data_IF_993981449107
#
_entry.id   IF_993981449107
#
_cell.length_a   1.000
_cell.length_b   1.000
_cell.length_c   1.000
_cell.angle_alpha   90.00
_cell.angle_beta   90.00
_cell.angle_gamma   90.00
#
_symmetry.space_group_name_H-M   'P 1'
#
loop_
_entity.id
_entity.type
_entity.pdbx_description
1 polymer ?
#
# COMPACT_ATOMS: atom_id res chain seq x y z
N UNK A 1 -5.15 14.88 -23.88
CA UNK A 1 -4.83 13.65 -22.93
C UNK A 1 -3.29 13.47 -22.78
N UNK A 2 -2.63 14.32 -22.34
CA UNK A 2 -1.25 14.17 -22.17
C UNK A 2 -0.63 12.84 -21.15
N UNK A 3 -1.42 12.46 -20.17
CA UNK A 3 -0.81 11.34 -19.56
C UNK A 3 -1.43 9.90 -19.80
N UNK A 4 -2.55 9.78 -21.21
CA UNK A 4 -2.95 8.47 -21.24
C UNK A 4 -2.20 7.11 -21.08
N UNK A 5 -2.28 6.13 -20.59
CA UNK A 5 -1.67 5.22 -21.47
C UNK A 5 -2.13 4.16 -22.32
N UNK A 6 -2.95 4.66 -22.94
CA UNK A 6 -4.21 4.08 -24.23
C UNK A 6 -3.52 4.59 -25.39
N UNK A 7 -2.27 5.44 -25.49
CA UNK A 7 -1.62 5.15 -26.60
C UNK A 7 0.21 5.41 -26.30
N UNK A 8 0.71 5.22 -27.74
CA UNK A 8 2.25 5.99 -27.34
C UNK A 8 2.54 4.53 -27.61
N UNK A 9 4.25 4.05 -26.67
CA UNK A 9 4.92 2.77 -26.60
C UNK A 9 4.33 2.48 -25.10
N UNK A 10 4.23 1.25 -25.37
CA UNK A 10 3.55 0.45 -23.78
C UNK A 10 4.99 0.94 -22.60
N UNK A 11 6.07 0.20 -23.01
CA UNK A 11 6.78 0.11 -22.16
C UNK A 11 7.46 1.46 -22.01
N UNK A 12 7.57 2.51 -22.34
CA UNK A 12 7.90 3.59 -21.92
C UNK A 12 6.65 4.43 -21.24
N UNK A 13 5.75 4.06 -21.41
CA UNK A 13 4.14 4.51 -20.74
C UNK A 13 4.35 3.82 -19.47
N UNK A 14 4.42 2.54 -19.34
CA UNK A 14 4.48 2.12 -17.58
C UNK A 14 5.85 2.65 -17.30
N UNK A 15 7.10 2.49 -17.64
CA UNK A 15 8.20 2.97 -17.34
C UNK A 15 8.20 4.62 -16.32
N UNK A 16 7.53 5.31 -17.19
CA UNK A 16 7.43 6.92 -16.66
C UNK A 16 6.38 7.07 -15.82
N UNK A 17 5.36 5.79 -15.87
CA UNK A 17 4.38 5.75 -14.72
C UNK A 17 5.11 5.35 -13.81
N UNK A 18 5.34 4.08 -13.52
CA UNK A 18 6.11 3.44 -12.41
C UNK A 18 7.10 4.12 -11.71
N UNK A 19 7.69 4.17 -12.50
CA UNK A 19 9.18 5.37 -11.71
C UNK A 19 9.12 6.28 -11.34
N UNK A 20 7.85 7.51 -11.16
CA UNK A 20 7.32 8.76 -10.32
C UNK A 20 7.23 7.79 -9.10
N UNK A 21 6.15 6.42 -9.06
CA UNK A 21 5.53 5.77 -7.74
C UNK A 21 6.23 5.10 -6.62
N UNK A 22 7.81 4.70 -7.90
CA UNK A 22 8.81 4.08 -7.12
C UNK A 22 9.74 5.06 -6.07
N UNK A 23 9.26 6.34 -6.89
CA UNK A 23 10.63 7.45 -6.04
C UNK A 23 9.49 7.93 -5.03
N UNK A 24 8.58 8.21 -5.51
CA UNK A 24 7.76 8.77 -3.94
C UNK A 24 7.78 7.49 -2.82
N UNK A 25 7.49 6.39 -3.16
CA UNK A 25 7.50 5.29 -2.20
C UNK A 25 8.84 5.26 -1.29
N UNK A 26 9.99 5.43 -1.98
CA UNK A 26 11.38 5.67 -1.79
C UNK A 26 11.63 6.36 -0.32
N UNK A 27 11.13 7.75 -0.77
CA UNK A 27 10.79 9.37 -0.35
C UNK A 27 9.98 8.96 0.88
N UNK A 28 8.86 8.11 0.84
CA UNK A 28 7.86 7.84 1.80
C UNK A 28 8.74 6.88 3.17
N UNK A 29 9.39 6.28 2.93
CA UNK A 29 10.50 5.52 3.22
C UNK A 29 10.94 5.89 4.55
N UNK A 30 11.95 6.93 3.45
CA UNK A 30 13.04 8.03 4.27
C UNK A 30 12.41 8.79 4.95
N UNK A 31 11.45 9.58 4.83
CA UNK A 31 10.78 10.64 5.21
C UNK A 31 9.99 9.93 7.26
N UNK A 32 9.04 8.29 6.93
CA UNK A 32 8.95 7.61 8.07
C UNK A 32 10.45 7.38 9.04
N UNK A 33 11.41 6.96 8.15
CA UNK A 33 12.90 6.75 8.90
C UNK A 33 13.31 8.15 9.38
N UNK A 34 13.34 9.23 9.13
CA UNK A 34 13.83 10.55 10.12
C UNK A 34 13.28 10.97 10.75
N UNK A 35 11.34 10.90 10.80
CA UNK A 35 10.26 11.22 11.90
C UNK A 35 10.30 10.57 13.08
N UNK A 36 11.20 8.38 12.86
CA UNK A 36 11.14 7.79 14.21
C UNK A 36 13.12 8.07 14.14
N UNK A 37 13.91 8.79 13.82
CA UNK A 37 14.98 9.08 14.31
C UNK A 37 15.05 10.55 15.18
N UNK A 38 13.96 11.08 14.46
CA UNK A 38 14.10 12.44 15.14
C UNK A 38 13.21 12.79 16.78
N UNK A 39 12.18 11.81 16.28
CA UNK A 39 11.47 11.30 18.26
C UNK A 39 12.32 10.58 19.07
N UNK A 40 13.26 9.25 18.34
CA UNK A 40 14.25 8.57 19.31
C UNK A 40 14.83 9.85 19.91
N UNK A 41 15.91 11.07 19.15
CA UNK A 41 16.93 11.64 19.40
C UNK A 41 16.36 12.58 20.95
N UNK A 42 15.59 13.43 20.27
CA UNK A 42 15.34 14.18 20.78
C UNK A 42 13.89 13.90 22.38
N UNK A 43 13.15 12.84 22.17
CA UNK A 43 12.40 12.61 23.59
C UNK A 43 12.93 11.46 24.17
N UNK A 44 11.72 10.68 24.72
CA UNK A 44 12.00 9.80 26.04
C UNK A 44 11.84 8.56 25.42
N UNK A 45 12.32 7.48 25.90
CA UNK A 45 11.94 5.89 25.52
C UNK A 45 10.67 5.80 25.21
N UNK A 46 9.93 6.11 26.52
CA UNK A 46 8.45 5.99 26.00
C UNK A 46 7.43 6.51 25.15
N UNK A 47 8.22 8.00 25.12
CA UNK A 47 7.71 8.41 23.14
C UNK A 47 7.71 7.67 22.31
N UNK A 48 9.10 7.37 22.10
CA UNK A 48 9.59 6.67 20.85
C UNK A 48 8.61 5.54 20.81
N UNK A 49 8.65 4.56 22.14
CA UNK A 49 8.15 3.23 22.01
C UNK A 49 6.67 3.62 21.76
N UNK A 50 6.27 4.50 21.76
CA UNK A 50 4.60 5.21 21.50
C UNK A 50 4.31 4.52 20.19
N UNK A 51 5.43 6.07 19.57
CA UNK A 51 5.43 5.65 18.16
C UNK A 51 5.89 4.58 17.33
N UNK A 52 6.55 4.01 17.29
CA UNK A 52 7.44 3.01 16.96
C UNK A 52 6.08 1.44 17.20
N UNK A 53 5.10 1.11 18.30
CA UNK A 53 4.28 0.41 18.40
C UNK A 53 3.02 0.92 17.70
N UNK A 54 2.60 2.13 17.38
CA UNK A 54 1.96 2.61 16.57
C UNK A 54 1.50 1.97 15.41
N UNK A 55 2.53 1.77 14.73
CA UNK A 55 2.72 1.48 13.41
C UNK A 55 2.20 0.64 12.47
N UNK A 56 1.53 -0.38 13.42
CA UNK A 56 0.78 -1.70 13.14
C UNK A 56 -1.15 -1.03 12.96
N UNK A 57 -1.38 -0.51 13.56
CA UNK A 57 -2.55 0.06 14.21
C UNK A 57 -2.95 1.08 12.70
N UNK A 58 -2.26 2.05 12.22
CA UNK A 58 -1.56 2.97 11.19
C UNK A 58 -1.95 2.12 10.12
N UNK A 59 -1.15 1.46 10.12
CA UNK A 59 -1.06 0.28 8.56
C UNK A 59 -2.00 -0.03 8.07
N UNK A 60 -3.17 -0.71 9.38
CA UNK A 60 -3.84 -1.52 9.35
C UNK A 60 -4.97 -0.46 8.49
N UNK A 61 -5.02 1.03 9.58
CA UNK A 61 -6.04 1.75 9.31
C UNK A 61 -5.95 2.51 7.70
N UNK A 62 -4.73 2.79 7.52
CA UNK A 62 -4.17 3.44 6.11
C UNK A 62 -4.16 2.34 5.28
N UNK A 63 -3.90 1.11 5.31
CA UNK A 63 -4.44 0.19 4.22
C UNK A 63 -5.22 0.12 3.88
N UNK A 64 -6.39 -0.14 4.73
CA UNK A 64 -7.71 0.02 4.30
C UNK A 64 -8.34 0.77 3.23
N UNK A 65 -8.05 2.17 3.75
CA UNK A 65 -7.74 3.69 2.54
C UNK A 65 -7.46 2.90 1.66
N UNK A 66 -6.31 2.90 1.64
CA UNK A 66 -5.71 2.91 0.46
C UNK A 66 -6.14 2.11 -0.64
N UNK A 67 -6.48 0.36 0.02
CA UNK A 67 -7.21 -0.39 -0.82
C UNK A 67 -8.40 0.24 -1.19
N UNK A 68 -9.39 0.92 -0.75
CA UNK A 68 -10.12 1.37 -1.24
C UNK A 68 -9.92 2.61 -2.45
N UNK A 69 -9.11 3.35 -2.49
CA UNK A 69 -8.20 4.78 -3.01
C UNK A 69 -8.22 3.41 -4.61
N UNK A 70 -7.43 2.45 -4.08
CA UNK A 70 -6.90 1.67 -5.46
C UNK A 70 -8.19 1.36 -6.23
N UNK A 71 -9.15 0.93 -5.75
CA UNK A 71 -10.88 0.75 -6.30
C UNK A 71 -11.41 1.78 -7.14
N UNK A 72 -11.20 2.99 -6.23
CA UNK A 72 -11.44 4.24 -6.87
C UNK A 72 -11.03 4.33 -8.12
N UNK A 73 -9.57 4.26 -8.39
CA UNK A 73 -8.72 4.55 -9.23
C UNK A 73 -9.15 3.36 -10.24
N UNK A 74 -9.34 2.35 -10.31
CA UNK A 74 -9.77 1.27 -11.28
C UNK A 74 -11.28 1.87 -12.08
N UNK A 75 -11.62 2.19 -11.42
CA UNK A 75 -13.50 3.03 -12.16
C UNK A 75 -12.74 4.20 -12.63
N UNK A 76 -12.65 5.06 -12.25
CA UNK A 76 -11.72 6.21 -12.88
C UNK A 76 -11.14 5.77 -13.89
N UNK A 77 -9.65 5.36 -13.90
CA UNK A 77 -9.42 4.51 -15.22
C UNK A 77 -9.82 4.29 -16.03
N UNK A 78 -10.77 3.53 -16.08
CA UNK A 78 -11.70 2.59 -16.82
C UNK A 78 -12.76 3.62 -17.58
N UNK A 79 -13.17 4.42 -16.51
CA UNK A 79 -13.98 5.66 -17.73
C UNK A 79 -12.98 6.32 -18.18
N UNK A 80 -11.75 7.37 -17.64
CA UNK A 80 -10.74 7.87 -18.47
C UNK A 80 -10.57 6.92 -19.77
N UNK A 81 -10.20 5.73 -20.16
CA UNK A 81 -9.80 4.99 -21.01
C UNK A 81 -10.85 4.94 -22.02
N UNK A 82 -12.22 4.92 -21.68
CA UNK A 82 -13.40 5.03 -22.41
C UNK A 82 -13.71 6.48 -22.97
N UNK A 83 -13.53 7.61 -22.50
CA UNK A 83 -13.36 8.97 -22.71
C UNK A 83 -14.50 9.25 -22.03
N UNK A 84 -15.58 8.94 -21.50
CA UNK A 84 -16.69 8.81 -21.00
C UNK A 84 -16.43 9.93 -20.21
N UNK A 85 -16.29 10.99 -20.38
CA UNK A 85 -16.35 12.60 -19.49
C UNK A 85 -17.44 12.83 -18.67
N UNK A 86 -18.51 12.17 -18.56
CA UNK A 86 -19.82 12.33 -17.41
C UNK A 86 -19.46 11.76 -16.26
N UNK A 87 -19.58 10.09 -16.74
CA UNK A 87 -19.65 8.88 -15.65
C UNK A 87 -17.97 8.87 -15.06
N UNK A 88 -17.06 9.80 -15.88
CA UNK A 88 -15.61 10.26 -14.95
C UNK A 88 -15.61 11.26 -13.98
N UNK A 89 -16.12 12.40 -14.70
CA UNK A 89 -16.94 13.24 -13.73
C UNK A 89 -17.47 12.88 -12.59
N UNK A 90 -18.46 11.82 -12.48
CA UNK A 90 -19.09 11.33 -11.49
C UNK A 90 -18.61 10.71 -10.17
N UNK A 91 -17.50 9.78 -11.32
CA UNK A 91 -16.95 8.66 -10.18
C UNK A 91 -15.82 9.37 -9.47
N UNK A 92 -15.26 10.66 -10.06
CA UNK A 92 -14.04 12.22 -9.36
C UNK A 92 -14.59 12.15 -7.88
N UNK A 93 -16.20 13.44 -8.18
CA UNK A 93 -17.02 13.79 -7.27
C UNK A 93 -17.27 12.86 -6.50
N UNK A 94 -17.85 11.50 -6.63
CA UNK A 94 -18.38 10.71 -5.41
C UNK A 94 -17.62 10.16 -4.90
N UNK A 95 -16.32 10.05 -5.08
CA UNK A 95 -14.85 9.70 -4.56
C UNK A 95 -14.47 10.56 -3.86
N UNK A 96 -14.57 11.49 -4.01
CA UNK A 96 -14.43 12.92 -2.66
C UNK A 96 -15.57 12.63 -2.07
N UNK A 97 -16.31 12.67 -2.47
CA UNK A 97 -17.36 12.95 -1.52
C UNK A 97 -17.51 12.07 -0.56
N UNK A 98 -17.16 10.34 -0.60
CA UNK A 98 -16.50 8.89 0.14
C UNK A 98 -15.54 9.57 1.11
N UNK A 99 -14.77 10.06 0.60
CA UNK A 99 -13.17 10.10 1.08
C UNK A 99 -13.65 11.19 2.21
N UNK A 100 -14.32 12.61 2.18
CA UNK A 100 -14.64 13.41 2.46
C UNK A 100 -15.35 12.81 4.37
N UNK A 101 -16.41 12.00 4.09
CA UNK A 101 -17.01 11.11 4.76
C UNK A 101 -16.28 10.32 5.97
N UNK A 102 -16.07 9.61 4.97
CA UNK A 102 -14.65 8.75 5.61
C UNK A 102 -13.59 8.78 6.47
N UNK A 103 -13.28 10.02 6.11
CA UNK A 103 -12.18 10.83 6.38
C UNK A 103 -12.72 11.38 8.00
N UNK A 104 -13.90 12.32 8.10
CA UNK A 104 -14.73 12.84 9.41
C UNK A 104 -15.20 11.29 10.30
N UNK A 105 -15.58 10.57 9.35
CA UNK A 105 -16.15 9.19 10.62
C UNK A 105 -14.96 8.62 11.13
N UNK A 106 -13.48 8.44 10.27
CA UNK A 106 -12.69 7.95 10.64
C UNK A 106 -11.70 8.66 11.96
N UNK A 107 -11.79 10.40 11.30
CA UNK A 107 -11.67 11.25 12.62
C UNK A 107 -12.08 10.54 13.82
N UNK A 108 -13.23 11.01 13.60
CA UNK A 108 -14.48 10.97 15.20
C UNK A 108 -13.81 9.69 16.11
N UNK A 109 -14.30 8.21 15.40
CA UNK A 109 -13.99 7.25 15.98
C UNK A 109 -12.10 6.89 16.26
N UNK A 110 -11.92 7.30 15.10
CA UNK A 110 -9.91 7.51 16.00
C UNK A 110 -9.83 8.31 16.77
N UNK A 111 -10.24 9.31 17.12
CA UNK A 111 -10.07 10.10 18.96
C UNK A 111 -10.93 9.31 19.73
N UNK A 112 -12.14 9.09 19.46
CA UNK A 112 -12.92 8.76 20.92
C UNK A 112 -12.80 7.25 21.28
N UNK A 113 -12.50 6.30 20.25
CA UNK A 113 -11.69 4.88 20.09
C UNK A 113 -10.48 4.80 20.64
N UNK A 114 -9.57 5.63 20.22
CA UNK A 114 -8.16 4.92 20.94
C UNK A 114 -8.10 4.82 22.55
N UNK A 115 -8.53 5.53 23.39
CA UNK A 115 -7.89 4.75 24.91
C UNK A 115 -8.42 2.83 24.92
N UNK A 116 -9.42 2.64 24.48
CA UNK A 116 -9.97 1.48 24.36
C UNK A 116 -9.71 0.58 23.45
N UNK A 117 -9.07 1.15 21.98
CA UNK A 117 -7.82 0.26 21.33
C UNK A 117 -6.95 -0.19 22.04
N UNK A 118 -6.11 1.10 22.28
CA UNK A 118 -4.62 0.49 23.17
C UNK A 118 -4.66 0.16 24.16
N UNK A 119 -5.63 -0.27 25.25
CA UNK A 119 -6.05 -1.37 26.26
C UNK A 119 -6.14 -2.24 25.78
N UNK A 120 -7.24 -2.73 24.86
CA UNK A 120 -7.28 -4.00 24.05
C UNK A 120 -5.90 -4.53 23.78
N UNK A 121 -5.60 -3.80 23.05
CA UNK A 121 -4.16 -4.03 22.79
C UNK A 121 -2.69 -4.26 23.80
N UNK A 122 -3.19 -4.19 25.57
CA UNK A 122 -2.55 -4.39 26.14
C UNK A 122 -1.10 -3.96 25.94
N UNK A 123 -1.32 -2.32 25.68
CA UNK A 123 -0.19 -1.17 25.63
C UNK A 123 -0.15 -1.12 27.26
N UNK A 124 1.47 -1.05 27.46
CA UNK A 124 2.27 -0.74 28.51
C UNK A 124 1.35 0.51 29.05
N UNK A 125 1.44 0.25 30.50
CA UNK A 125 0.84 1.02 31.77
C UNK A 125 1.75 2.83 31.18
N UNK A 126 3.25 2.52 31.36
CA UNK A 126 4.43 3.36 31.02
C UNK A 126 4.22 4.37 29.62
N UNK A 127 4.23 3.52 28.55
CA UNK A 127 3.96 3.57 27.68
C UNK A 127 2.66 4.43 26.87
N UNK A 128 1.25 3.57 27.71
CA UNK A 128 -0.49 4.73 27.25
C UNK A 128 -0.69 5.29 27.30
N UNK A 129 -0.13 6.51 27.83
CA UNK A 129 -0.60 8.28 27.71
C UNK A 129 0.09 8.97 26.71
N UNK A 130 1.56 8.68 26.35
CA UNK A 130 2.25 9.04 25.22
C UNK A 130 1.54 8.36 24.03
N UNK A 131 0.88 6.83 24.00
CA UNK A 131 0.30 6.46 22.95
C UNK A 131 -0.85 6.77 22.78
N UNK A 132 -1.59 7.50 23.92
CA UNK A 132 -2.71 8.16 23.50
C UNK A 132 -3.00 9.11 22.71
N UNK A 133 -2.18 10.43 23.42
CA UNK A 133 -1.94 11.76 22.79
C UNK A 133 -1.08 11.56 21.28
N UNK A 134 -0.23 10.78 20.90
CA UNK A 134 0.27 10.43 19.86
C UNK A 134 -0.77 9.62 18.75
N UNK A 135 -1.65 9.04 18.93
CA UNK A 135 -3.21 8.40 18.61
C UNK A 135 -4.02 9.44 18.41
N UNK A 136 -4.32 10.01 19.14
CA UNK A 136 -5.97 11.13 19.11
C UNK A 136 -5.03 12.41 18.22
N UNK A 137 -3.78 12.56 18.03
CA UNK A 137 -3.33 13.60 17.30
C UNK A 137 -3.67 13.70 15.88
N UNK A 138 -2.85 11.89 15.66
CA UNK A 138 -2.92 11.48 14.25
C UNK A 138 -4.40 11.32 13.72
N UNK A 139 -5.37 10.72 14.58
CA UNK A 139 -6.63 10.34 14.24
C UNK A 139 -7.25 12.02 13.64
N UNK A 140 -6.64 13.36 14.62
CA UNK A 140 -7.49 14.28 13.81
C UNK A 140 -7.04 14.80 12.60
N UNK A 141 -6.01 13.93 12.18
CA UNK A 141 -5.53 14.68 10.71
C UNK A 141 -5.90 13.69 9.72
N UNK A 142 -6.57 12.54 10.57
CA UNK A 142 -6.73 11.10 9.60
C UNK A 142 -7.66 11.82 8.32
N UNK A 143 -8.54 12.82 8.26
CA UNK A 143 -9.81 13.48 7.09
C UNK A 143 -8.21 13.91 6.00
N UNK A 144 -6.90 14.01 6.24
CA UNK A 144 -6.18 14.78 5.06
C UNK A 144 -5.54 13.82 4.90
N UNK A 145 -5.29 12.23 5.50
CA UNK A 145 -4.95 11.21 5.23
C UNK A 145 -5.54 10.64 3.68
N UNK A 146 -6.77 10.35 4.16
CA UNK A 146 -7.73 9.58 3.65
C UNK A 146 -7.98 10.61 2.05
N UNK A 147 -8.45 11.69 2.60
CA UNK A 147 -8.17 12.27 1.13
C UNK A 147 -7.23 12.95 -0.15
N UNK A 148 -5.92 13.14 0.58
CA UNK A 148 -4.55 12.90 0.38
C UNK A 148 -4.62 11.59 -0.76
N UNK A 149 -4.87 10.42 -0.49
CA UNK A 149 -4.67 9.42 -0.83
C UNK A 149 -5.78 9.02 -2.01
N UNK A 150 -6.70 9.27 -1.68
CA UNK A 150 -7.93 9.50 -2.47
C UNK A 150 -7.94 10.10 -4.03
N UNK A 151 -7.14 11.82 -3.58
CA UNK A 151 -6.44 12.72 -4.64
C UNK A 151 -5.32 11.80 -5.59
N UNK A 152 -4.58 11.47 -4.62
CA UNK A 152 -3.11 10.41 -5.30
C UNK A 152 -3.91 9.31 -6.40
N UNK A 153 -4.70 8.79 -5.70
CA UNK A 153 -5.52 7.49 -6.48
C UNK A 153 -5.95 8.32 -7.91
N UNK A 154 -6.82 9.07 -7.91
CA UNK A 154 -7.42 10.39 -9.29
C UNK A 154 -6.48 10.61 -9.89
N UNK A 155 -5.19 11.11 -9.34
CA UNK A 155 -4.32 11.27 -10.25
C UNK A 155 -3.54 9.81 -11.08
N UNK A 156 -3.27 8.89 -10.26
CA UNK A 156 -2.69 8.21 -10.79
C UNK A 156 -3.46 7.00 -11.78
N UNK A 157 -5.05 6.98 -11.60
CA UNK A 157 -6.07 6.68 -12.20
C UNK A 157 -5.85 7.47 -13.71
N UNK A 158 -5.86 8.42 -13.85
CA UNK A 158 -5.84 9.08 -15.46
C UNK A 158 -4.02 9.54 -15.77
N UNK A 159 -2.97 8.89 -15.44
CA UNK A 159 -2.07 8.52 -15.59
C UNK A 159 -0.54 9.28 -15.08
N UNK A 160 -1.14 10.27 -13.91
CA UNK A 160 -0.76 11.11 -13.85
C UNK A 160 0.06 10.76 -12.17
N UNK A 161 1.02 10.39 -12.31
CA UNK A 161 2.00 9.84 -11.61
C UNK A 161 3.07 10.76 -10.91
N UNK A 162 3.48 12.09 -11.65
CA UNK A 162 4.69 12.59 -11.47
C UNK A 162 4.21 13.81 -10.21
N UNK A 163 3.04 14.22 -10.38
CA UNK A 163 2.63 15.40 -9.24
C UNK A 163 2.70 14.86 -8.14
N UNK A 164 1.78 13.68 -7.49
CA UNK A 164 1.65 12.84 -6.62
C UNK A 164 3.23 12.82 -5.77
N UNK A 165 4.05 12.29 -6.86
CA UNK A 165 5.66 12.62 -6.44
C UNK A 165 5.91 13.90 -5.75
N UNK A 166 5.71 14.76 -6.42
CA UNK A 166 6.50 16.12 -6.14
C UNK A 166 5.81 16.75 -4.52
N UNK A 167 4.60 16.58 -4.58
CA UNK A 167 3.88 16.77 -3.78
C UNK A 167 4.40 16.44 -2.06
N UNK A 168 4.39 15.03 -2.06
CA UNK A 168 4.82 14.04 -1.41
C UNK A 168 6.22 14.56 -1.18
N UNK A 169 6.97 14.92 -2.09
CA UNK A 169 8.87 15.18 -1.41
C UNK A 169 8.31 16.91 -1.01
N UNK A 170 7.51 17.84 -1.30
CA UNK A 170 7.65 18.98 -0.51
C UNK A 170 6.64 18.74 0.81
N UNK A 171 5.94 18.32 0.95
CA UNK A 171 5.21 17.68 2.07
C UNK A 171 6.45 17.02 3.30
N UNK A 172 6.94 16.12 2.62
CA UNK A 172 8.29 15.31 3.57
C UNK A 172 9.03 16.35 4.52
N UNK A 173 9.23 17.28 3.29
CA UNK A 173 10.31 18.21 3.75
C UNK A 173 9.63 19.18 4.88
N UNK A 174 8.39 19.32 4.94
CA UNK A 174 7.85 20.28 5.95
C UNK A 174 7.19 19.39 6.75
N UNK A 175 7.33 18.09 6.71
CA UNK A 175 7.15 17.35 7.64
C UNK A 175 8.41 17.48 8.90
N UNK A 176 9.52 17.22 7.91
CA UNK A 176 10.87 17.28 8.86
C UNK A 176 11.45 17.76 9.69
N UNK A 177 10.93 19.50 8.60
CA UNK A 177 10.79 20.46 9.18
C UNK A 177 10.34 21.00 10.25
N UNK A 178 8.97 20.87 10.13
CA UNK A 178 8.34 20.70 11.40
C UNK A 178 8.43 19.83 12.68
N UNK A 179 8.83 18.37 12.51
CA UNK A 179 9.16 17.98 12.97
C UNK A 179 10.52 18.22 14.28
N UNK A 180 11.59 18.85 13.57
CA UNK A 180 12.60 19.44 13.85
C UNK A 180 11.99 20.54 15.30
N UNK A 181 11.59 21.39 14.53
CA UNK A 181 11.05 22.74 14.81
C UNK A 181 9.98 22.16 16.39
N UNK A 182 9.27 21.25 16.38
CA UNK A 182 8.41 21.12 17.57
C UNK A 182 9.09 20.09 18.44
N UNK A 183 9.45 18.80 18.13
CA UNK A 183 10.52 17.85 18.70
C UNK A 183 11.67 18.40 19.43
N UNK A 184 12.47 19.14 18.43
CA UNK A 184 13.96 19.35 18.56
C UNK A 184 14.04 20.65 19.47
N UNK A 185 13.36 21.92 19.18
CA UNK A 185 13.11 23.28 19.08
C UNK A 185 12.29 23.44 20.42
N UNK A 186 11.25 23.19 20.29
CA UNK A 186 10.32 23.88 21.19
C UNK A 186 9.73 22.03 22.25
N UNK A 187 10.53 21.01 22.20
CA UNK A 187 10.27 19.73 23.11
C UNK A 187 9.29 19.76 23.44
N UNK A 188 8.04 19.84 22.51
CA UNK A 188 6.90 19.64 22.50
C UNK A 188 6.80 17.94 22.80
N UNK A 189 5.67 17.32 23.62
CA UNK A 189 5.27 15.95 23.38
C UNK A 189 5.49 15.14 21.93
N UNK A 190 5.31 13.90 22.18
CA UNK A 190 5.01 12.61 21.38
C UNK A 190 4.31 12.96 20.32
N UNK A 191 2.89 13.97 20.94
CA UNK A 191 1.91 14.57 20.01
C UNK A 191 2.34 14.98 19.00
N UNK A 192 3.23 15.61 19.06
CA UNK A 192 3.39 17.24 18.38
C UNK A 192 4.38 16.24 16.80
N UNK A 193 4.67 15.38 17.20
CA UNK A 193 5.28 14.32 16.12
C UNK A 193 3.79 14.12 14.85
N UNK A 194 3.27 13.53 15.55
CA UNK A 194 1.51 13.37 14.94
C UNK A 194 1.04 14.66 14.44
N UNK A 195 1.38 15.61 15.12
CA UNK A 195 0.95 17.17 14.66
C UNK A 195 0.94 17.90 13.25
N UNK A 196 2.62 17.73 13.59
CA UNK A 196 3.74 17.85 12.24
C UNK A 196 3.44 16.49 10.96
N UNK A 197 3.12 15.26 11.05
CA UNK A 197 2.41 14.84 10.05
C UNK A 197 0.93 15.32 9.56
N UNK A 198 0.05 15.30 10.51
CA UNK A 198 -0.95 15.83 10.10
C UNK A 198 -0.80 17.19 8.98
N UNK A 199 0.05 18.03 9.56
CA UNK A 199 -0.16 19.48 9.26
C UNK A 199 0.52 19.21 7.16
N UNK A 200 1.71 18.37 6.99
CA UNK A 200 2.12 17.85 6.04
C UNK A 200 1.26 17.51 5.46
N UNK A 201 0.31 16.09 5.66
CA UNK A 201 -0.67 15.79 4.84
C UNK A 201 -1.74 16.67 4.58
N UNK A 202 -1.95 17.77 5.39
CA UNK A 202 -3.40 18.99 4.62
C UNK A 202 -2.20 19.82 3.52
N UNK A 203 -0.81 20.09 3.76
CA UNK A 203 -0.40 20.65 2.73
C UNK A 203 -0.14 19.74 1.27
N UNK A 204 -0.30 18.44 0.99
CA UNK A 204 0.16 17.57 0.34
C UNK A 204 -1.74 17.46 -0.23
N UNK A 205 -2.74 17.33 0.72
CA UNK A 205 -3.82 17.33 0.13
C UNK A 205 -4.19 18.79 -0.55
N UNK A 206 -4.02 19.74 0.09
CA UNK A 206 -3.79 21.26 -0.73
C UNK A 206 -3.51 21.73 -1.90
N UNK A 207 -2.38 21.13 -2.11
CA UNK A 207 -1.54 20.61 -3.11
C UNK A 207 -2.57 19.99 -4.45
N UNK A 208 -2.76 18.81 -3.89
CA UNK A 208 -3.47 18.06 -4.87
C UNK A 208 -4.87 18.35 -5.48
N UNK A 209 -5.34 18.71 -4.28
CA UNK A 209 -6.59 19.76 -4.67
C UNK A 209 -6.83 20.87 -5.24
N UNK A 210 -5.88 21.84 -5.31
CA UNK A 210 -5.34 23.12 -6.04
C UNK A 210 -5.39 22.82 -7.47
N UNK A 211 -4.21 21.73 -7.50
CA UNK A 211 -4.29 20.69 -9.16
C UNK A 211 -5.75 20.23 -9.71
N UNK A 212 -6.26 19.45 -9.23
CA UNK A 212 -7.47 19.21 -9.20
C UNK A 212 -8.86 20.03 -9.54
N UNK A 213 -8.53 21.12 -9.01
CA UNK A 213 -9.83 22.44 -9.20
C UNK A 213 -9.42 23.27 -10.26
N UNK A 214 -7.70 23.90 -10.33
CA UNK A 214 -7.91 25.15 -11.29
C UNK A 214 -7.21 24.27 -12.56
N UNK A 215 -6.61 22.95 -13.02
CA UNK A 215 -6.21 23.01 -14.42
C UNK A 215 -7.42 22.49 -14.85
N UNK A 216 -7.12 23.17 -15.97
CA UNK A 216 -8.67 22.53 -16.97
C UNK A 216 -8.53 21.44 -17.84
N UNK A 217 -8.76 20.20 -16.92
CA UNK A 217 -8.82 19.24 -17.50
C UNK A 217 -10.71 18.30 -17.88
N UNK A 218 -10.31 16.85 -17.92
CA UNK A 218 -11.68 16.12 -18.42
C UNK A 218 -11.98 16.01 -16.75
N UNK A 219 -11.19 16.06 -15.61
CA UNK A 219 -11.54 15.16 -14.49
C UNK A 219 -11.47 16.41 -13.55
N UNK A 220 -11.39 17.45 -14.45
CA UNK A 220 -11.47 18.92 -13.46
C UNK A 220 -12.64 19.07 -11.95
N UNK A 221 -12.23 19.08 -11.04
CA UNK A 221 -13.10 19.30 -9.58
C UNK A 221 -13.89 20.06 -9.78
N UNK A 222 -14.81 20.28 -9.58
CA UNK A 222 -15.85 21.15 -9.01
C UNK A 222 -16.50 21.45 -7.70
N UNK A 223 -15.98 22.03 -6.33
CA UNK A 223 -16.03 21.88 -5.34
C UNK A 223 -17.60 21.65 -4.84
N UNK A 224 -18.30 22.15 -5.49
CA UNK A 224 -20.22 22.98 -5.77
C UNK A 224 -21.00 21.40 -6.40
N UNK A 225 -19.84 20.63 -6.99
CA UNK A 225 -20.37 18.89 -7.20
C UNK A 225 -20.09 18.16 -6.88
N UNK A 226 -19.54 18.14 -5.80
CA UNK A 226 -19.08 16.74 -4.67
C UNK A 226 -20.14 16.60 -4.13
N UNK A 227 -21.02 15.26 -4.15
CA UNK A 227 -21.84 14.69 -3.78
C UNK A 227 -21.84 13.32 -4.36
N UNK A 228 -22.73 12.54 -3.59
CA UNK A 228 -23.31 11.00 -3.82
C UNK A 228 -23.59 11.17 -4.66
N UNK A 229 -22.83 9.63 -5.53
CA UNK A 229 -24.14 9.32 -6.54
C UNK A 229 -24.32 7.67 -6.29
N UNK A 230 -25.05 7.31 -6.01
CA UNK A 230 -25.23 5.97 -5.04
C UNK A 230 -24.94 4.85 -5.99
N UNK A 231 -25.50 4.75 -7.28
CA UNK A 231 -24.93 3.68 -8.32
C UNK A 231 -22.88 3.86 -8.82
N UNK A 232 -22.94 5.18 -8.51
CA UNK A 232 -21.48 5.04 -8.88
C UNK A 232 -20.80 4.52 -7.42
N UNK A 233 -20.86 5.06 -6.15
CA UNK A 233 -20.78 4.48 -5.48
C UNK A 233 -20.63 3.27 -4.69
N UNK A 234 -22.06 2.51 -5.32
CA UNK A 234 -21.98 1.05 -5.47
C UNK A 234 -20.66 0.81 -5.82
N UNK A 235 -20.50 1.01 -6.86
CA UNK A 235 -18.74 0.77 -7.86
C UNK A 235 -17.67 1.08 -7.15
N UNK A 236 -17.83 2.07 -6.81
CA UNK A 236 -16.32 2.41 -6.09
C UNK A 236 -15.92 1.25 -4.66
N UNK A 237 -17.01 1.15 -4.06
CA UNK A 237 -16.97 0.09 -3.08
C UNK A 237 -17.11 -1.19 -3.63
N UNK A 238 -17.44 -1.77 -4.90
CA UNK A 238 -17.45 -2.82 -4.78
C UNK A 238 -15.89 -2.87 -5.47
N UNK A 239 -15.21 -2.20 -6.21
CA UNK A 239 -14.23 -2.36 -6.50
C UNK A 239 -13.25 -2.12 -5.63
N UNK A 240 -13.07 -1.24 -4.56
CA UNK A 240 -12.48 -0.93 -3.59
C UNK A 240 -12.08 -1.22 -1.98
N UNK A 241 -13.98 -1.64 -1.48
CA UNK A 241 -13.60 -2.81 -0.37
C UNK A 241 -12.43 -4.59 -0.56
N UNK A 242 -13.48 -4.77 -1.74
CA UNK A 242 -12.01 -6.20 -1.56
C UNK A 242 -10.69 -5.98 -1.18
N UNK A 243 -9.78 -4.83 -2.06
CA UNK A 243 -8.54 -4.51 -1.44
C UNK A 243 -7.94 -4.17 -0.49
N UNK A 244 -9.15 -3.25 0.30
CA UNK A 244 -9.02 -3.00 1.87
C UNK A 244 -8.97 -4.11 2.42
N UNK A 245 -10.00 -4.91 2.11
CA UNK A 245 -10.44 -5.79 3.64
C UNK A 245 -8.96 -6.76 3.03
N UNK A 246 -8.51 -7.29 1.93
CA UNK A 246 -7.56 -7.87 1.99
C UNK A 246 -6.04 -7.74 2.33
N UNK A 247 -6.21 -5.68 2.54
CA UNK A 247 -4.75 -5.12 2.92
C UNK A 247 -4.77 -5.16 4.61
N UNK A 248 -6.05 -4.99 5.37
CA UNK A 248 -6.17 -5.36 6.50
C UNK A 248 -6.18 -6.69 7.07
N UNK A 249 -6.03 -7.59 6.33
CA UNK A 249 -6.24 -9.03 7.45
C UNK A 249 -4.65 -9.85 6.23
N UNK A 250 -4.15 -9.15 5.99
CA UNK A 250 -2.27 -9.48 5.43
C UNK A 250 -1.95 -8.95 6.48
N UNK A 251 -1.97 -7.52 6.95
CA UNK A 251 -1.40 -6.94 8.02
C UNK A 251 -1.89 -7.76 9.31
N UNK A 252 -3.16 -7.86 9.44
CA UNK A 252 -3.36 -9.06 11.08
C UNK A 252 -2.44 -10.24 10.98
N UNK A 253 -2.72 -10.85 9.66
CA UNK A 253 -1.77 -12.06 9.52
C UNK A 253 -0.05 -12.16 9.97
N UNK A 254 0.17 -10.96 9.57
CA UNK A 254 1.82 -11.19 9.74
C UNK A 254 1.69 -10.56 11.45
N UNK A 255 0.63 -9.72 11.99
CA UNK A 255 1.02 -10.04 13.59
C UNK A 255 1.22 -11.36 13.92
N UNK A 256 0.40 -12.14 13.53
CA UNK A 256 0.62 -14.02 13.81
C UNK A 256 1.81 -14.24 13.23
N UNK A 257 2.42 -14.06 12.73
CA UNK A 257 3.65 -14.68 12.16
C UNK A 257 4.55 -13.84 12.73
N UNK A 258 4.52 -12.92 13.11
CA UNK A 258 5.68 -11.66 14.21
C UNK A 258 5.65 -12.40 15.46
N UNK A 259 4.27 -13.23 15.92
CA UNK A 259 3.93 -13.17 17.66
C UNK A 259 4.72 -14.86 17.61
N UNK A 260 4.97 -15.78 16.66
CA UNK A 260 5.47 -16.68 16.13
C UNK A 260 7.09 -16.82 16.27
N UNK A 261 7.17 -15.79 15.48
CA UNK A 261 8.36 -15.22 15.78
C UNK A 261 9.40 -14.82 16.91
N UNK A 262 8.20 -14.28 17.49
CA UNK A 262 9.02 -13.64 19.04
C UNK A 262 9.26 -15.32 20.35
N UNK A 263 8.19 -16.02 20.03
CA UNK A 263 8.73 -17.50 20.71
C UNK A 263 9.89 -17.66 20.37
N UNK A 264 10.65 -17.76 19.83
CA UNK A 264 12.44 -17.84 19.39
C UNK A 264 13.25 -16.87 19.99
N UNK A 265 12.82 -16.10 20.89
CA UNK A 265 13.73 -14.92 21.77
C UNK A 265 14.56 -13.41 20.99
N UNK A 266 14.77 -12.71 21.13
CA UNK A 266 15.55 -11.77 21.17
C UNK A 266 16.25 -11.34 20.13
N UNK A 267 16.91 -12.00 19.73
CA UNK A 267 17.68 -12.29 18.24
C UNK A 267 16.80 -12.87 17.31
N UNK A 268 16.11 -13.83 17.66
CA UNK A 268 14.94 -13.84 16.44
C UNK A 268 13.99 -12.66 15.59
N UNK A 269 13.50 -11.94 17.01
CA UNK A 269 13.04 -10.72 16.62
C UNK A 269 13.83 -9.52 15.85
N UNK A 270 15.34 -9.51 16.02
CA UNK A 270 16.20 -8.59 15.70
C UNK A 270 16.58 -8.82 14.24
N UNK A 271 16.68 -10.29 14.13
CA UNK A 271 17.55 -10.87 12.93
C UNK A 271 15.94 -10.89 11.77
N UNK A 272 14.87 -11.16 11.98
CA UNK A 272 13.47 -10.87 11.25
C UNK A 272 13.14 -9.68 11.15
N UNK A 273 13.14 -8.95 11.60
CA UNK A 273 13.31 -7.68 11.71
C UNK A 273 14.61 -7.01 11.26
N UNK A 274 15.46 -7.13 11.14
CA UNK A 274 16.73 -6.44 10.04
C UNK A 274 15.83 -6.60 8.59
N UNK A 275 15.87 -8.15 8.38
CA UNK A 275 15.78 -8.54 7.22
C UNK A 275 14.16 -8.17 6.48
N UNK A 276 13.32 -7.90 7.15
CA UNK A 276 12.06 -7.52 6.80
C UNK A 276 12.67 -5.79 6.14
N UNK A 277 13.33 -5.09 6.74
CA UNK A 277 13.70 -3.73 6.53
C UNK A 277 14.24 -4.01 4.93
N UNK A 278 15.02 -5.00 4.52
CA UNK A 278 15.56 -4.78 3.11
C UNK A 278 14.47 -5.67 2.46
N UNK A 279 13.96 -6.41 2.59
CA UNK A 279 12.44 -7.00 2.22
C UNK A 279 11.96 -5.75 1.81
N UNK A 280 11.13 -4.81 2.89
CA UNK A 280 11.09 -3.87 2.45
C UNK A 280 11.12 -2.75 1.24
N UNK A 281 12.18 -2.42 1.15
CA UNK A 281 12.87 -2.37 -0.39
C UNK A 281 12.84 -3.05 -1.21
N UNK A 282 12.83 -4.32 -1.54
CA UNK A 282 13.04 -4.93 -2.15
C UNK A 282 11.62 -5.24 -2.92
N UNK A 283 10.69 -4.80 -1.91
CA UNK A 283 8.95 -4.77 -1.98
C UNK A 283 8.52 -4.05 -2.75
N UNK A 284 9.32 -2.45 -3.23
CA UNK A 284 8.77 -1.47 -3.47
C UNK A 284 8.68 -1.00 -5.54
N UNK A 285 9.19 -1.89 -5.72
CA UNK A 285 9.55 -2.18 -7.31
C UNK A 285 8.15 -3.08 -7.68
N UNK A 286 8.05 -4.19 -6.76
CA UNK A 286 6.91 -4.82 -6.89
C UNK A 286 5.55 -4.00 -6.89
N UNK A 287 5.05 -3.19 -5.89
CA UNK A 287 4.21 -2.30 -5.95
C UNK A 287 3.80 -1.45 -6.97
N UNK A 288 5.06 -0.61 -7.33
CA UNK A 288 4.91 0.22 -8.58
C UNK A 288 4.65 -0.55 -9.47
N UNK A 289 5.13 -1.57 -10.26
CA UNK A 289 4.65 -2.18 -11.25
C UNK A 289 3.36 -2.68 -10.83
N UNK A 290 2.62 -3.41 -10.14
CA UNK A 290 1.34 -3.70 -9.77
C UNK A 290 0.52 -2.61 -9.98
N UNK A 291 0.51 -1.26 -9.24
CA UNK A 291 -0.11 -0.09 -10.12
C UNK A 291 -0.31 0.18 -11.29
N UNK A 292 1.01 0.12 -11.69
CA UNK A 292 1.06 0.65 -13.48
C UNK A 292 0.34 -0.65 -14.21
N UNK A 293 0.33 -1.83 -13.78
CA UNK A 293 -0.54 -2.72 -14.30
C UNK A 293 -1.95 -2.65 -14.09
N UNK A 294 -2.38 -2.37 -12.95
CA UNK A 294 -3.56 -1.83 -12.54
C UNK A 294 -4.01 -0.85 -13.23
N UNK A 295 -3.77 0.39 -13.43
CA UNK A 295 -4.20 1.31 -14.17
C UNK A 295 -4.14 1.00 -15.82
N UNK A 296 -2.59 0.99 -16.27
CA UNK A 296 -2.64 0.41 -17.53
C UNK A 296 -3.79 -0.69 -18.11
N UNK A 297 -4.62 -2.19 -17.63
CA UNK A 297 -5.45 -2.82 -17.58
C UNK A 297 -6.46 -1.96 -17.68
N UNK A 298 -7.15 -0.94 -16.38
CA UNK A 298 -8.43 -0.71 -16.55
C UNK A 298 -8.36 0.71 -17.57
N UNK A 299 -7.85 1.41 -17.86
CA UNK A 299 -7.17 2.36 -18.94
C UNK A 299 -7.47 1.46 -20.36
N UNK A 300 -6.93 0.84 -20.65
CA UNK A 300 -7.30 0.31 -21.81
C UNK A 300 -8.31 -0.92 -22.17
N UNK A 301 -8.91 -1.85 -20.85
CA UNK A 301 -9.87 -2.36 -21.07
C UNK A 301 -11.36 -1.16 -21.40
N UNK A 302 -11.15 0.07 -20.28
CA UNK A 302 -11.75 1.12 -20.72
C UNK A 302 -12.54 1.62 -22.56
N UNK A 303 -10.97 1.57 -23.17
CA UNK A 303 -10.88 1.95 -24.17
C UNK A 303 -11.09 0.62 -25.31
N UNK A 304 -11.23 -0.48 -25.40
CA UNK A 304 -11.49 -1.80 -25.84
C UNK A 304 -10.24 -2.50 -26.56
N UNK A 305 -9.24 -1.85 -25.80
CA UNK A 305 -8.02 -2.26 -26.37
C UNK A 305 -7.39 -3.00 -26.17
N UNK A 306 -8.30 -4.38 -26.78
CA UNK A 306 -7.46 -5.29 -26.23
C UNK A 306 -6.20 -6.35 -25.93
N UNK A 307 -5.66 -6.76 -28.16
CA UNK A 307 -4.45 -6.72 -27.78
C UNK A 307 -3.22 -6.06 -27.51
N UNK A 308 -3.83 -4.34 -27.46
CA UNK A 308 -2.99 -3.44 -26.24
C UNK A 308 -2.71 -3.97 -24.82
N UNK A 309 -3.58 -4.73 -24.15
CA UNK A 309 -4.05 -5.12 -23.08
C UNK A 309 -2.82 -6.35 -22.84
N UNK A 310 -3.05 -7.54 -23.53
CA UNK A 310 -2.60 -8.39 -23.90
C UNK A 310 -0.63 -8.54 -24.02
N UNK A 311 -0.05 -7.39 -24.61
CA UNK A 311 1.34 -7.25 -24.96
C UNK A 311 1.61 -6.23 -23.51
N UNK A 312 0.91 -5.50 -23.13
CA UNK A 312 1.24 -4.67 -21.63
C UNK A 312 1.41 -5.70 -20.68
N UNK A 313 0.80 -6.59 -20.38
CA UNK A 313 0.30 -7.61 -19.27
C UNK A 313 1.84 -7.93 -19.38
N UNK A 314 2.05 -8.83 -20.62
CA UNK A 314 2.94 -9.35 -21.04
C UNK A 314 4.34 -8.89 -20.51
N UNK A 315 4.39 -7.55 -20.94
CA UNK A 315 5.56 -6.84 -20.54
C UNK A 315 5.42 -6.58 -19.05
N UNK A 316 4.70 -6.01 -18.46
CA UNK A 316 4.52 -5.75 -17.27
C UNK A 316 5.10 -6.90 -16.12
N UNK A 317 4.48 -8.22 -16.38
CA UNK A 317 4.92 -9.48 -15.77
C UNK A 317 6.04 -9.73 -15.40
N UNK A 318 6.88 -9.75 -16.87
CA UNK A 318 8.34 -9.89 -17.13
C UNK A 318 9.14 -9.42 -16.48
N UNK A 319 8.75 -7.94 -16.66
CA UNK A 319 9.95 -6.62 -16.13
C UNK A 319 9.62 -6.88 -14.22
N UNK A 320 8.30 -6.73 -13.53
CA UNK A 320 8.41 -6.79 -12.56
C UNK A 320 8.92 -8.06 -12.31
N UNK A 321 8.57 -9.42 -12.57
CA UNK A 321 9.05 -10.96 -12.09
C UNK A 321 10.91 -10.65 -12.23
N UNK A 322 11.31 -10.38 -13.73
CA UNK A 322 12.75 -10.18 -13.62
C UNK A 322 13.51 -8.59 -12.80
N UNK A 323 12.77 -8.25 -12.56
CA UNK A 323 13.50 -6.80 -11.77
C UNK A 323 13.73 -7.33 -10.31
N UNK A 324 12.46 -8.00 -9.91
CA UNK A 324 12.45 -8.49 -8.32
C UNK A 324 13.21 -9.68 -8.02
N UNK A 325 13.13 -10.67 -9.23
CA UNK A 325 14.41 -11.54 -8.81
C UNK A 325 15.68 -10.56 -9.08
N UNK A 326 16.63 -10.11 -9.95
CA UNK A 326 17.31 -9.40 -9.49
C UNK A 326 17.73 -8.88 -8.18
N UNK A 327 16.69 -8.10 -7.89
CA UNK A 327 16.99 -7.58 -6.58
C UNK A 327 17.29 -8.94 -5.59
N UNK A 328 16.44 -9.88 -5.56
CA UNK A 328 16.39 -11.27 -4.96
C UNK A 328 18.05 -11.92 -4.83
N UNK A 329 18.36 -12.19 -6.20
CA UNK A 329 19.81 -12.19 -6.24
C UNK A 329 20.70 -11.59 -5.38
N UNK A 330 20.57 -10.47 -5.83
CA UNK A 330 21.24 -9.55 -5.03
C UNK A 330 21.48 -9.74 -3.33
N UNK A 331 20.52 -9.67 -2.85
CA UNK A 331 20.25 -10.17 -1.80
C UNK A 331 20.44 -11.26 -0.92
N UNK A 332 20.17 -12.47 -1.82
CA UNK A 332 20.61 -13.60 -1.74
C UNK A 332 22.25 -12.96 -1.34
N UNK A 333 23.21 -12.63 -2.26
CA UNK A 333 24.43 -12.48 -2.26
C UNK A 333 25.07 -11.93 -1.27
N UNK A 334 24.44 -10.68 -1.40
CA UNK A 334 24.91 -9.66 -0.19
C UNK A 334 24.34 -9.44 0.86
N UNK A 335 23.79 -10.67 1.52
CA UNK A 335 22.83 -10.93 2.45
C UNK A 335 23.52 -10.80 4.05
N UNK A 336 24.74 -10.67 4.12
CA UNK A 336 25.44 -10.54 5.06
C UNK A 336 25.98 -9.40 5.37
N UNK A 337 27.02 -8.78 4.13
CA UNK A 337 26.96 -7.01 4.56
C UNK A 337 25.76 -6.39 4.57
N UNK A 338 24.71 -6.28 3.87
CA UNK A 338 23.50 -5.85 3.95
C UNK A 338 22.74 -6.03 5.68
N UNK A 339 22.74 -6.94 6.00
CA UNK A 339 22.31 -7.06 7.38
C UNK A 339 23.03 -7.06 8.39
N UNK A 340 24.50 -6.45 8.20
CA UNK A 340 25.86 -5.56 9.03
C UNK A 340 25.69 -4.75 9.08
N UNK A 341 25.09 -3.69 7.87
CA UNK A 341 24.36 -2.04 7.85
C UNK A 341 23.31 -1.97 9.19
N UNK A 342 22.93 -2.77 9.60
CA UNK A 342 21.65 -2.52 10.91
C UNK A 342 22.20 -2.99 11.99
N UNK A 343 23.01 -4.62 12.03
CA UNK A 343 23.24 -4.98 13.53
C UNK A 343 24.64 -5.31 13.47
N UNK A 344 25.35 -5.18 14.98
CA UNK A 344 26.62 -5.26 15.02
C UNK A 344 27.25 -7.04 15.64
N UNK A 345 25.75 -7.43 15.90
CA UNK A 345 26.14 -8.86 16.75
C UNK A 345 25.76 -10.00 16.06
N UNK A 346 26.63 -10.87 15.82
CA UNK A 346 26.44 -11.73 14.78
C UNK A 346 25.48 -12.95 14.68
N UNK A 347 24.96 -12.88 15.66
CA UNK A 347 23.78 -14.33 16.32
C UNK A 347 22.35 -13.54 15.59
N UNK A 348 22.25 -11.75 15.63
CA UNK A 348 21.29 -11.23 14.97
C UNK A 348 21.88 -11.32 13.29
N UNK A 349 22.89 -11.29 12.74
CA UNK A 349 23.09 -11.08 11.46
C UNK A 349 22.63 -12.62 10.81
N UNK A 350 23.37 -13.87 11.90
CA UNK A 350 23.38 -15.34 10.94
C UNK A 350 21.40 -15.59 10.56
N UNK A 351 20.87 -15.05 11.85
CA UNK A 351 19.56 -15.06 11.43
C UNK A 351 19.02 -14.45 10.48
N UNK A 352 19.32 -12.82 10.11
CA UNK A 352 18.60 -12.43 9.12
C UNK A 352 19.34 -12.97 7.69
N UNK A 353 20.45 -13.17 7.65
CA UNK A 353 21.28 -14.01 6.50
C UNK A 353 20.62 -15.09 6.27
N UNK A 354 20.26 -16.08 7.19
CA UNK A 354 19.16 -17.41 6.68
C UNK A 354 18.08 -17.41 6.29
N UNK A 355 17.29 -15.81 6.99
CA UNK A 355 16.15 -15.48 6.25
C UNK A 355 16.20 -15.14 5.00
N UNK A 356 16.79 -14.46 4.52
CA UNK A 356 17.36 -13.84 3.29
C UNK A 356 17.61 -14.80 2.25
N UNK A 357 18.24 -15.81 2.65
CA UNK A 357 19.14 -17.25 1.65
C UNK A 357 17.57 -18.04 1.79
N UNK A 358 16.46 -18.61 2.59
CA UNK A 358 15.35 -19.27 1.85
C UNK A 358 14.30 -18.56 1.26
N UNK A 359 14.22 -16.98 1.47
CA UNK A 359 13.38 -16.31 0.62
C UNK A 359 13.54 -15.60 -0.61
N UNK A 360 15.29 -14.89 -0.60
CA UNK A 360 15.10 -13.93 -1.69
C UNK A 360 15.24 -14.63 -2.71
N UNK A 361 16.07 -15.30 -3.35
CA UNK A 361 15.48 -16.64 -4.86
C UNK A 361 13.75 -16.92 -5.26
N UNK A 362 13.09 -16.34 -4.52
CA UNK A 362 11.32 -16.50 -4.80
C UNK A 362 10.85 -15.11 -4.80
N UNK A 363 11.72 -14.21 -5.19
CA UNK A 363 10.57 -12.84 -5.07
C UNK A 363 10.09 -12.91 -6.29
N UNK A 364 10.54 -13.93 -7.50
CA UNK A 364 9.71 -13.73 -8.51
C UNK A 364 8.56 -14.42 -8.58
N UNK A 365 8.24 -15.02 -7.49
CA UNK A 365 6.60 -15.81 -7.19
C UNK A 365 5.61 -14.32 -6.55
N UNK A 366 6.53 -14.06 -5.51
CA UNK A 366 5.77 -12.48 -4.93
C UNK A 366 5.13 -11.79 -6.13
N UNK A 367 6.25 -11.39 -6.71
CA UNK A 367 6.32 -10.43 -8.06
C UNK A 367 4.88 -10.93 -9.36
N UNK A 368 4.87 -12.17 -9.55
CA UNK A 368 4.14 -12.41 -10.22
C UNK A 368 2.60 -12.45 -9.82
N UNK A 369 2.41 -12.76 -8.42
CA UNK A 369 1.24 -13.05 -7.69
C UNK A 369 0.93 -11.65 -7.60
N UNK A 370 1.45 -10.82 -7.15
CA UNK A 370 1.32 -9.40 -7.32
C UNK A 370 0.44 -8.74 -9.23
N UNK A 371 1.31 -8.88 -9.83
CA UNK A 371 1.25 -8.41 -11.00
C UNK A 371 -0.16 -9.25 -11.22
N UNK A 372 -0.54 -10.59 -11.14
CA UNK A 372 -1.86 -10.92 -11.53
C UNK A 372 -2.62 -10.33 -10.88
N UNK A 373 -2.71 -10.25 -9.37
CA UNK A 373 -3.63 -9.09 -8.56
C UNK A 373 -3.76 -8.03 -8.62
N UNK A 374 -3.18 -7.49 -9.66
CA UNK A 374 -3.31 -6.10 -9.87
C UNK A 374 -3.90 -5.94 -11.69
N UNK A 375 -3.49 -7.34 -12.33
CA UNK A 375 -4.26 -7.29 -13.67
C UNK A 375 -5.86 -7.46 -13.54
N UNK A 376 -5.90 -8.15 -12.25
CA UNK A 376 -7.23 -8.63 -12.09
C UNK A 376 -7.94 -7.47 -11.58
N UNK A 377 -7.70 -6.84 -10.49
CA UNK A 377 -8.37 -5.56 -10.03
C UNK A 377 -8.46 -4.57 -11.22
N UNK A 378 -7.59 -4.36 -12.08
CA UNK A 378 -7.24 -3.38 -13.31
C UNK A 378 -8.71 -3.84 -14.23
N UNK A 379 -8.67 -5.51 -14.46
CA UNK A 379 -9.79 -6.10 -15.18
C UNK A 379 -11.01 -5.81 -14.54
N UNK A 380 -11.91 -5.29 -13.42
CA UNK A 380 -12.50 -5.55 -12.78
C UNK A 380 -13.23 -6.39 -11.64
N UNK A 381 -12.05 -7.24 -11.35
CA UNK A 381 -12.56 -8.56 -10.62
C UNK A 381 -11.56 -8.73 -9.15
N UNK A 382 -11.69 -7.32 -8.40
CA UNK A 382 -10.63 -7.22 -6.97
C UNK A 382 -11.10 -8.52 -6.54
N UNK A 383 -12.43 -9.58 -6.21
CA UNK A 383 -12.57 -10.54 -5.29
C UNK A 383 -12.03 -11.49 -5.61
N UNK A 384 -11.24 -11.97 -6.83
CA UNK A 384 -10.52 -12.74 -6.94
C UNK A 384 -8.76 -12.58 -6.14
N UNK A 385 -8.29 -11.58 -6.56
CA UNK A 385 -7.14 -11.65 -5.80
C UNK A 385 -7.09 -11.62 -4.31
N UNK A 386 -8.35 -11.38 -3.35
CA UNK A 386 -8.77 -10.80 -2.09
C UNK A 386 -9.23 -12.31 -1.87
N UNK A 387 -10.02 -13.11 -2.33
CA UNK A 387 -9.80 -14.59 -1.74
C UNK A 387 -8.51 -15.76 -2.00
N UNK A 388 -7.81 -15.25 -2.81
CA UNK A 388 -6.93 -16.09 -3.57
C UNK A 388 -5.88 -15.49 -2.26
N UNK A 389 -5.16 -14.56 -2.14
CA UNK A 389 -4.57 -13.97 -0.94
C UNK A 389 -4.89 -14.73 0.26
N UNK A 390 -6.24 -14.15 0.70
CA UNK A 390 -6.70 -14.67 2.23
C UNK A 390 -6.76 -15.80 2.35
N UNK A 391 -7.11 -16.93 1.27
CA UNK A 391 -6.63 -18.20 1.54
C UNK A 391 -4.99 -18.73 1.61
N UNK A 392 -4.89 -17.99 0.89
CA UNK A 392 -3.03 -18.80 0.98
C UNK A 392 -2.06 -18.14 1.76
N UNK A 393 -2.04 -16.72 1.79
CA UNK A 393 -1.10 -15.92 2.65
C UNK A 393 -1.55 -15.94 3.95
N UNK A 394 -2.86 -16.10 4.59
CA UNK A 394 -3.69 -15.77 5.61
C UNK A 394 -3.84 -17.10 6.33
N UNK A 395 -4.35 -17.74 5.85
CA UNK A 395 -5.52 -19.05 6.18
C UNK A 395 -4.42 -20.30 6.19
N UNK A 396 -3.65 -20.41 5.05
CA UNK A 396 -2.60 -21.56 4.45
C UNK A 396 -1.23 -21.21 5.44
N UNK A 397 -0.33 -20.04 5.24
CA UNK A 397 0.55 -20.28 6.10
C UNK A 397 0.51 -20.13 7.10
N UNK A 398 -0.59 -19.15 8.10
CA UNK A 398 -0.76 -19.30 9.57
C UNK A 398 -1.23 -20.46 9.88
N UNK A 399 -1.97 -21.58 8.99
CA UNK A 399 -2.20 -22.91 9.54
C UNK A 399 -0.63 -24.28 9.44
N UNK A 400 -0.19 -23.82 8.77
CA UNK A 400 1.33 -24.51 8.25
C UNK A 400 2.21 -23.71 9.38
N UNK A 401 2.46 -22.12 10.05
CA UNK A 401 3.05 -22.19 10.86
C UNK A 401 2.57 -22.84 12.19
N UNK A 402 1.85 -22.81 12.63
CA UNK A 402 0.99 -22.83 13.82
C UNK A 402 1.00 -24.64 13.61
N UNK A 403 1.23 -25.12 12.51
CA UNK A 403 0.83 -26.83 13.48
C UNK A 403 2.39 -27.16 13.27
N UNK A 404 3.45 -26.57 12.60
CA UNK A 404 4.54 -27.50 11.94
C UNK A 404 5.23 -26.82 13.10
N UNK A 405 5.42 -25.23 13.53
CA UNK A 405 6.29 -24.66 14.27
C UNK A 405 6.76 -25.71 15.72
N UNK A 406 5.36 -25.91 16.13
CA UNK A 406 5.23 -27.07 17.59
C UNK A 406 5.84 -28.14 17.12
N UNK A 407 6.22 -28.91 15.94
CA UNK A 407 6.49 -30.29 16.05
C UNK A 407 7.85 -29.88 15.47
N UNK A 408 8.46 -28.99 14.64
CA UNK A 408 9.39 -29.11 14.36
C UNK A 408 10.87 -28.14 15.19
N UNK A 409 10.22 -27.25 15.80
CA UNK A 409 10.84 -26.28 16.94
C UNK A 409 12.32 -25.54 15.93
N UNK A 410 11.72 -24.96 15.09
CA UNK A 410 13.29 -24.73 14.32
C UNK A 410 12.33 -23.23 13.60
N UNK A 411 13.00 -22.50 13.52
CA UNK A 411 12.42 -20.66 12.89
C UNK A 411 12.65 -21.19 11.47
N UNK A 412 13.09 -21.63 10.86
CA UNK A 412 13.18 -21.98 9.46
C UNK A 412 12.07 -22.38 8.33
N UNK A 413 11.37 -22.85 9.33
CA UNK A 413 10.32 -23.36 9.21
C UNK A 413 9.06 -22.43 9.02
N UNK A 414 9.36 -21.10 9.86
CA UNK A 414 8.54 -19.92 9.36
C UNK A 414 9.07 -19.44 7.94
N UNK A 415 10.52 -19.04 7.98
CA UNK A 415 10.82 -18.62 6.57
C UNK A 415 10.43 -19.41 5.23
N UNK A 416 10.77 -20.75 5.64
CA UNK A 416 9.77 -21.64 4.45
C UNK A 416 8.49 -21.57 4.41
N UNK A 417 7.47 -21.04 4.94
CA UNK A 417 6.19 -20.92 5.03
C UNK A 417 5.85 -19.68 3.70
N UNK A 418 6.88 -18.70 3.66
CA UNK A 418 6.83 -17.45 2.32
C UNK A 418 6.79 -18.15 1.08
N UNK A 419 8.25 -18.66 1.09
CA UNK A 419 8.29 -19.29 -0.67
C UNK A 419 7.27 -19.96 -1.06
N UNK A 420 6.70 -21.13 0.17
CA UNK A 420 5.52 -22.42 0.16
C UNK A 420 4.04 -21.06 -0.52
N UNK A 421 4.01 -20.65 0.23
CA UNK A 421 2.36 -19.85 -0.05
C UNK A 421 2.48 -18.93 -1.29
N UNK A 422 3.88 -18.22 -1.44
CA UNK A 422 3.90 -17.24 -2.80
C UNK A 422 3.75 -18.40 -3.88
N UNK A 423 4.40 -19.55 -3.89
CA UNK A 423 4.74 -20.84 -5.14
C UNK A 423 3.00 -21.13 -5.20
N UNK A 424 2.66 -21.38 -4.40
CA UNK A 424 0.94 -21.99 -4.20
C UNK A 424 0.13 -20.77 -4.65
N UNK A 425 0.52 -19.69 -4.34
CA UNK A 425 -0.49 -18.73 -4.80
C UNK A 425 -0.50 -18.24 -5.96
N UNK A 426 0.93 -18.42 -7.03
CA UNK A 426 1.61 -18.07 -8.44
C UNK A 426 0.73 -19.48 -9.70
N UNK A 427 0.51 -20.61 -8.53
CA UNK A 427 -0.08 -21.54 -9.70
C UNK A 427 -1.43 -21.33 -9.35
N UNK A 428 -1.84 -20.92 -8.22
CA UNK A 428 -3.64 -20.98 -8.55
C UNK A 428 -3.92 -19.76 -8.94
N UNK A 429 -3.18 -18.40 -9.36
CA UNK A 429 -3.13 -17.52 -10.44
C UNK A 429 -3.00 -17.49 -11.55
N UNK A 430 -2.11 -18.60 -12.06
CA UNK A 430 -1.76 -18.81 -13.16
C UNK A 430 -2.75 -19.32 -13.78
N UNK A 431 -3.77 -20.66 -13.29
CA UNK A 431 -4.76 -21.41 -13.75
C UNK A 431 -6.03 -20.13 -13.84
N UNK A 432 -6.30 -19.33 -12.98
CA UNK A 432 -7.08 -18.57 -12.96
C UNK A 432 -6.99 -17.49 -14.42
N UNK A 433 -6.21 -17.38 -14.15
CA UNK A 433 -5.46 -16.34 -15.57
C UNK A 433 -5.36 -17.17 -16.86
N UNK A 434 -5.23 -18.48 -16.99
CA UNK A 434 -5.46 -18.91 -18.38
C UNK A 434 -6.56 -19.09 -18.93
N UNK A 435 -7.62 -19.84 -17.76
CA UNK A 435 -8.65 -20.06 -17.65
C UNK A 435 -9.97 -19.46 -18.10
N UNK A 436 -10.02 -18.11 -16.97
CA UNK A 436 -10.95 -17.22 -16.98
C UNK A 436 -10.92 -16.23 -17.86
N UNK A 437 -12.38 -15.37 -18.76
CA UNK A 437 -12.48 -14.86 -19.50
C UNK A 437 -11.89 -13.45 -18.62
N UNK A 438 -11.27 -12.57 -18.16
CA UNK A 438 -10.88 -11.48 -17.58
C UNK A 438 -11.26 -10.46 -18.44
N UNK A 439 -10.55 -10.98 -19.61
CA UNK A 439 -10.18 -9.96 -20.41
C UNK A 439 -11.70 -8.89 -21.03
N UNK A 440 -12.59 -9.75 -21.14
CA UNK A 440 -13.95 -9.04 -21.86
C UNK A 440 -15.23 -8.78 -20.58
N UNK A 441 -14.54 -9.11 -19.66
CA UNK A 441 -15.49 -8.80 -18.33
C UNK A 441 -16.11 -7.56 -18.10
N UNK A 442 -15.62 -6.45 -19.13
CA UNK A 442 -16.09 -5.24 -18.70
C UNK A 442 -17.05 -5.33 -19.86
N UNK A 443 -17.23 -6.07 -20.43
CA UNK A 443 -18.33 -5.88 -21.86
C UNK A 443 -19.53 -7.05 -20.98
N UNK A 444 -19.04 -7.84 -20.65
CA UNK A 444 -20.38 -8.54 -19.71
C UNK A 444 -20.82 -8.10 -18.77
N UNK A 445 -20.49 -6.80 -17.86
CA UNK A 445 -20.72 -6.20 -17.26
C UNK A 445 -22.10 -4.99 -17.75
N UNK A 446 -21.52 -4.48 -18.93
CA UNK A 446 -22.86 -3.69 -19.50
C UNK A 446 -23.02 -3.94 -20.52
N UNK A 447 -23.43 -5.86 -20.91
CA UNK A 447 -24.15 -6.10 -21.41
C UNK A 447 -25.65 -6.42 -20.28
N UNK A 448 -24.88 -7.15 -18.94
CA UNK A 448 -25.49 -7.13 -18.00
C UNK A 448 -26.56 -6.12 -17.16
N UNK A 449 -26.11 -4.95 -17.49
CA UNK A 449 -26.84 -3.77 -17.11
C UNK A 449 -27.62 -3.02 -18.05
N UNK A 450 -27.45 -3.95 -19.71
CA UNK A 450 -28.42 -3.35 -20.62
C UNK A 450 -29.75 -4.25 -20.41
N UNK A 451 -29.67 -5.46 -19.80
CA UNK A 451 -30.83 -6.33 -19.93
C UNK A 451 -31.76 -6.64 -18.53
N UNK A 452 -31.07 -5.14 -18.05
CA UNK A 452 -32.03 -4.64 -16.39
C UNK A 452 -32.55 -3.70 -16.37
#
# INVERSE_FOLDING_TARGET
MKHSLTSGSIWRGMLFFALPILLGNIFQQLYNTADAFIVGRFLDKNAYAAVSSSGSLIFLLVGFFNGIAVGAGVVIARYYGAKDTEKLQTAVHTTLAFGLTAGIVLTVLGMTLTPQLLRLMKTDADVLPNSIDYFRMYFAGSIAIVMYNLCVGILQAVGDSRHPLYYLILSSLVNIALDLLFVGVFHWGVWSAALATSISQFVSLGLCIFRLCHYDTVYRVRLRKIRFHLPMLKQVIHFGLPSGVQNSIIAFANVIVQSNINAFGSNAMAGCGTYAKLEGFAFLPITCFTMALTTFVSQNLGAHQYDRVKKGVRFGIVCSTTLAECIGVVLFLLAEPLTAIFQNDPAVIEIGVRQAHVEALFFCFLAFAHCIAGIMRGAGKPMVPMFIMLAIWCVLRVAYISIVVPLVAKIDVIFTAYPLTWGVSCIIFLIYFLKSDWLHNYDRLEQKKALL
#
